data_IF_701468316752
#
_entry.id   IF_701468316752
#
_cell.length_a   1.000
_cell.length_b   1.000
_cell.length_c   1.000
_cell.angle_alpha   90.00
_cell.angle_beta   90.00
_cell.angle_gamma   90.00
#
_symmetry.space_group_name_H-M   'P 1'
#
loop_
_entity.id
_entity.type
_entity.pdbx_description
1 polymer ?
#
# COMPACT_ATOMS: atom_id res chain seq x y z
N UNK A 1 16.11 2.40 -15.08
CA UNK A 1 16.21 3.17 -16.89
C UNK A 1 16.41 1.79 -17.93
N UNK A 2 17.36 0.72 -17.43
CA UNK A 2 17.09 -0.25 -18.46
C UNK A 2 15.51 -1.34 -19.13
N UNK A 3 14.99 -1.28 -17.76
CA UNK A 3 13.63 -1.80 -18.06
C UNK A 3 12.57 -1.04 -18.53
N UNK A 4 12.76 0.46 -18.25
CA UNK A 4 12.15 1.04 -19.20
C UNK A 4 12.08 1.43 -20.95
N UNK A 5 13.75 1.00 -21.03
CA UNK A 5 13.89 0.85 -22.25
C UNK A 5 13.61 -0.68 -23.20
N UNK A 6 13.28 -1.15 -22.30
CA UNK A 6 12.77 -2.56 -22.65
C UNK A 6 10.76 -2.71 -22.76
N UNK A 7 10.83 -1.53 -23.04
CA UNK A 7 8.95 -1.20 -22.76
C UNK A 7 7.81 -1.74 -21.73
N UNK A 8 8.34 -1.41 -20.95
CA UNK A 8 7.88 -1.59 -20.03
C UNK A 8 6.33 -0.13 -19.73
N UNK A 9 5.07 -0.64 -19.38
CA UNK A 9 3.94 -0.05 -19.35
C UNK A 9 4.05 0.84 -18.16
N UNK A 10 4.65 0.05 -17.17
CA UNK A 10 4.88 0.51 -15.69
C UNK A 10 6.57 0.09 -14.84
N UNK A 11 6.43 1.45 -13.97
CA UNK A 11 7.55 1.03 -13.55
C UNK A 11 7.26 1.50 -12.21
N UNK A 12 7.14 0.77 -10.79
CA UNK A 12 7.12 0.92 -9.03
C UNK A 12 8.79 1.01 -8.67
N UNK A 13 8.83 2.25 -8.01
CA UNK A 13 10.06 2.43 -7.60
C UNK A 13 10.19 2.14 -6.29
N UNK A 14 10.36 0.87 -6.17
CA UNK A 14 10.55 0.07 -4.68
C UNK A 14 9.29 0.06 -4.13
N UNK A 15 9.76 -1.02 -3.17
CA UNK A 15 8.10 -1.57 -2.59
C UNK A 15 8.50 -1.01 -0.67
N UNK A 16 7.51 -0.78 -0.22
CA UNK A 16 6.91 -0.61 1.04
C UNK A 16 7.82 0.21 1.77
N UNK A 17 8.60 1.35 1.57
CA UNK A 17 10.00 2.22 1.81
C UNK A 17 9.74 2.45 3.59
N UNK A 18 8.71 2.23 3.83
CA UNK A 18 8.13 2.36 5.52
C UNK A 18 8.34 1.21 6.17
N UNK A 19 8.87 0.12 5.95
CA UNK A 19 8.98 -0.70 7.12
C UNK A 19 11.11 -0.97 6.59
N UNK A 20 11.08 -1.56 8.15
CA UNK A 20 13.21 -1.85 7.82
C UNK A 20 13.68 -3.14 7.07
N UNK A 21 12.67 -3.68 6.93
CA UNK A 21 12.92 -4.73 6.12
C UNK A 21 13.34 -4.62 4.32
N UNK A 22 12.83 -3.35 4.39
CA UNK A 22 12.66 -2.62 2.69
C UNK A 22 13.12 -1.64 2.60
N UNK A 23 13.69 -0.84 3.60
CA UNK A 23 14.31 0.49 3.76
C UNK A 23 14.89 0.82 5.24
N UNK A 24 16.38 1.18 5.23
CA UNK A 24 17.02 1.18 6.20
C UNK A 24 16.62 2.14 7.14
N UNK A 25 16.43 1.42 8.88
CA UNK A 25 15.86 2.65 9.46
C UNK A 25 15.98 4.13 10.12
N UNK A 26 17.55 4.13 9.88
CA UNK A 26 18.27 5.43 10.02
C UNK A 26 17.92 6.36 9.41
N UNK A 27 17.72 5.79 8.23
CA UNK A 27 16.89 7.00 6.49
C UNK A 27 15.31 6.76 6.05
N UNK A 28 14.68 6.03 7.01
CA UNK A 28 13.81 5.88 7.11
C UNK A 28 12.51 7.12 7.14
N UNK A 29 11.87 7.55 5.59
CA UNK A 29 10.90 8.68 6.04
C UNK A 29 10.50 8.93 4.44
N UNK A 30 9.46 10.15 4.58
CA UNK A 30 8.48 10.28 3.09
C UNK A 30 9.62 11.02 2.17
N UNK A 31 10.30 12.17 2.71
CA UNK A 31 11.76 12.57 2.64
C UNK A 31 12.65 12.40 1.97
N UNK A 32 12.93 11.40 2.20
CA UNK A 32 14.10 10.33 2.16
C UNK A 32 13.73 9.63 0.72
N UNK A 33 12.57 9.16 0.81
CA UNK A 33 12.00 8.00 -0.15
C UNK A 33 12.17 8.90 -1.55
N UNK A 34 11.45 10.44 -1.02
CA UNK A 34 11.16 11.47 -1.91
C UNK A 34 12.59 11.62 -3.12
N UNK A 35 13.73 11.49 -2.53
CA UNK A 35 14.82 11.87 -3.14
C UNK A 35 15.05 10.32 -3.77
N UNK A 36 14.88 9.48 -3.82
CA UNK A 36 14.87 8.41 -4.73
C UNK A 36 13.84 8.64 -5.80
N UNK A 37 13.16 8.88 -5.79
CA UNK A 37 12.11 9.38 -6.50
C UNK A 37 12.44 10.45 -7.95
N UNK A 38 12.88 11.71 -6.90
CA UNK A 38 13.91 12.93 -7.73
C UNK A 38 14.67 12.06 -8.98
N UNK A 39 15.80 10.94 -8.43
CA UNK A 39 16.21 10.87 -9.17
C UNK A 39 16.34 9.56 -10.02
N UNK A 40 14.87 8.83 -9.84
CA UNK A 40 14.33 7.80 -10.84
C UNK A 40 13.32 8.39 -11.78
N UNK A 41 12.77 9.12 -11.62
CA UNK A 41 11.70 9.49 -12.55
C UNK A 41 12.27 10.15 -13.97
N UNK A 42 13.02 10.67 -13.39
CA UNK A 42 13.53 11.62 -15.31
C UNK A 42 14.51 10.80 -15.78
N UNK A 43 15.13 9.77 -15.52
CA UNK A 43 15.97 9.01 -16.00
C UNK A 43 15.07 8.07 -16.56
N UNK A 44 13.79 7.57 -15.92
CA UNK A 44 12.75 6.67 -16.67
C UNK A 44 12.12 7.23 -17.46
N UNK A 45 11.85 8.67 -17.38
CA UNK A 45 11.08 9.28 -18.64
C UNK A 45 11.58 9.40 -19.59
N UNK A 46 13.44 9.72 -19.24
CA UNK A 46 14.06 9.79 -20.65
C UNK A 46 14.58 8.82 -21.15
N UNK A 47 14.19 7.45 -20.78
CA UNK A 47 14.73 6.15 -21.35
C UNK A 47 13.14 5.98 -22.08
N UNK A 48 11.99 5.86 -21.25
CA UNK A 48 10.98 5.56 -22.03
C UNK A 48 9.95 7.02 -21.85
N UNK A 49 9.38 7.62 -22.28
CA UNK A 49 8.10 8.79 -21.86
C UNK A 49 6.66 7.87 -21.31
N UNK A 50 6.66 7.28 -22.38
CA UNK A 50 5.00 6.61 -22.19
C UNK A 50 5.53 5.91 -20.75
N UNK A 51 6.47 4.87 -20.19
CA UNK A 51 6.37 4.54 -18.91
C UNK A 51 5.49 5.10 -17.85
N UNK A 52 4.35 4.48 -17.54
CA UNK A 52 3.86 5.12 -16.36
C UNK A 52 4.96 4.81 -14.63
N UNK A 53 5.26 5.81 -14.34
CA UNK A 53 6.13 5.95 -13.00
C UNK A 53 5.44 5.49 -11.47
N UNK A 54 4.88 4.57 -10.69
CA UNK A 54 4.69 4.36 -9.99
C UNK A 54 5.05 4.84 -8.48
N UNK A 55 4.82 5.57 -7.57
CA UNK A 55 5.90 5.71 -6.44
C UNK A 55 5.48 4.40 -5.55
N UNK A 56 6.94 3.94 -4.73
CA UNK A 56 6.56 2.74 -3.47
C UNK A 56 5.37 2.97 -3.00
N UNK A 57 4.37 1.41 -3.01
CA UNK A 57 3.29 1.58 -2.34
C UNK A 57 3.81 1.14 -0.76
N UNK A 58 3.37 2.16 0.00
CA UNK A 58 3.53 1.81 1.39
C UNK A 58 2.82 0.03 1.99
N UNK A 59 3.42 0.14 2.87
CA UNK A 59 2.85 -0.86 3.82
C UNK A 59 2.10 -0.72 4.83
N UNK A 60 0.29 -0.81 4.72
CA UNK A 60 -0.88 0.09 5.36
C UNK A 60 -0.36 -0.35 6.83
N UNK A 61 0.07 0.28 7.69
CA UNK A 61 -0.18 0.23 8.69
C UNK A 61 -0.32 1.36 9.64
N UNK A 62 -1.75 1.14 11.00
CA UNK A 62 -0.97 2.16 11.97
C UNK A 62 -0.91 1.88 13.35
N UNK A 63 0.27 0.51 13.33
CA UNK A 63 0.90 0.37 14.82
C UNK A 63 1.74 1.29 15.44
N UNK A 64 2.44 2.17 14.23
CA UNK A 64 3.72 2.86 15.43
C UNK A 64 2.80 4.43 15.90
N UNK A 65 1.81 4.33 16.30
CA UNK A 65 0.94 5.55 17.21
C UNK A 65 0.90 6.64 16.27
N UNK A 66 1.03 6.63 14.90
CA UNK A 66 1.23 8.06 13.90
C UNK A 66 2.26 8.59 13.82
N UNK A 67 3.43 7.51 13.80
CA UNK A 67 4.92 8.20 13.11
C UNK A 67 5.84 7.31 12.51
N UNK A 68 6.91 7.13 13.60
CA UNK A 68 7.96 6.01 13.14
C UNK A 68 8.21 5.56 14.72
N UNK A 69 8.78 4.35 14.93
CA UNK A 69 8.78 3.22 15.72
C UNK A 69 9.43 1.94 15.68
N UNK A 70 9.22 1.60 17.14
CA UNK A 70 9.86 -0.58 16.68
C UNK A 70 8.67 -0.90 17.45
N UNK A 71 7.89 -1.79 16.98
CA UNK A 71 6.84 -3.03 17.60
C UNK A 71 7.74 -4.45 17.40
N UNK A 72 8.00 -4.50 18.77
CA UNK A 72 9.15 -6.29 18.68
C UNK A 72 10.49 -5.83 18.21
N UNK A 73 11.09 -6.67 16.51
CA UNK A 73 11.99 -6.58 16.43
C UNK A 73 11.75 -5.90 15.16
N UNK A 74 10.50 -4.99 15.07
CA UNK A 74 10.40 -4.15 13.48
C UNK A 74 10.05 -2.76 13.59
N UNK A 75 11.05 -2.10 12.46
CA UNK A 75 10.86 -0.66 12.96
C UNK A 75 10.06 -0.55 11.48
N UNK A 76 9.62 1.07 11.32
CA UNK A 76 8.66 1.49 10.66
C UNK A 76 8.05 2.78 10.82
N UNK A 77 7.28 2.95 9.81
CA UNK A 77 6.55 3.85 9.81
C UNK A 77 5.23 3.98 9.40
N UNK A 78 3.91 4.44 10.37
CA UNK A 78 2.52 4.50 9.18
C UNK A 78 2.74 5.17 7.98
N UNK A 79 1.65 4.41 7.38
CA UNK A 79 1.60 4.78 5.80
C UNK A 79 1.70 6.35 5.76
N UNK A 80 0.63 6.98 6.60
CA UNK A 80 -0.53 8.19 6.59
C UNK A 80 0.51 9.06 6.17
N UNK A 81 1.31 9.52 8.15
CA UNK A 81 2.52 10.33 8.10
C UNK A 81 3.45 10.00 6.77
N UNK A 82 3.99 9.04 6.61
CA UNK A 82 4.87 8.82 5.63
C UNK A 82 4.84 9.41 4.51
N UNK A 83 3.30 9.28 3.59
CA UNK A 83 2.60 9.56 2.38
C UNK A 83 2.68 11.29 2.44
N UNK A 84 2.05 11.96 3.44
CA UNK A 84 1.94 13.10 3.79
C UNK A 84 3.42 13.64 3.98
N UNK A 85 4.40 13.08 4.27
CA UNK A 85 6.07 13.53 4.54
C UNK A 85 6.31 13.91 2.57
N UNK A 86 6.18 12.84 2.00
CA UNK A 86 6.05 12.45 0.79
C UNK A 86 5.52 13.55 -0.04
N UNK A 87 4.51 13.95 0.29
CA UNK A 87 3.76 15.23 -0.61
C UNK A 87 4.30 16.58 0.27
N UNK A 88 4.85 16.15 1.27
CA UNK A 88 5.31 17.92 1.61
C UNK A 88 6.62 17.97 1.07
N UNK A 89 7.38 16.90 0.60
CA UNK A 89 8.54 16.71 -0.12
C UNK A 89 8.65 17.42 -1.16
N UNK A 90 7.77 16.94 -2.25
CA UNK A 90 7.09 17.53 -3.30
C UNK A 90 6.96 16.06 -4.18
N UNK A 91 7.08 15.03 -3.83
CA UNK A 91 7.27 13.58 -4.74
C UNK A 91 6.16 13.88 -5.63
N UNK A 92 4.94 14.45 -5.22
CA UNK A 92 3.85 14.48 -6.67
C UNK A 92 4.58 14.52 -8.03
N UNK A 93 5.71 15.85 -8.04
CA UNK A 93 6.24 16.12 -9.42
C UNK A 93 7.17 14.88 -10.00
N UNK A 94 7.06 13.71 -9.31
CA UNK A 94 8.26 13.00 -9.35
C UNK A 94 7.52 11.20 -9.46
N UNK A 95 6.11 10.99 -10.62
CA UNK A 95 5.47 9.80 -10.67
C UNK A 95 4.23 10.50 -11.23
N UNK A 96 3.37 9.55 -11.39
CA UNK A 96 2.57 9.36 -12.40
C UNK A 96 1.55 9.05 -11.83
N UNK A 97 1.38 8.16 -10.56
CA UNK A 97 0.69 7.63 -9.87
C UNK A 97 1.23 7.23 -8.51
N UNK A 98 0.39 7.49 -7.84
CA UNK A 98 0.97 6.82 -6.04
C UNK A 98 0.44 5.56 -5.92
N UNK A 99 1.55 4.46 -5.53
CA UNK A 99 1.34 3.11 -5.22
C UNK A 99 0.78 3.27 -3.88
N UNK A 100 -0.06 1.90 -3.85
CA UNK A 100 -0.74 1.52 -2.74
C UNK A 100 -1.31 0.12 -2.52
N UNK A 101 -0.68 -0.36 -1.09
CA UNK A 101 -1.34 -1.97 -1.20
C UNK A 101 -2.50 -1.65 -0.18
N UNK A 102 -2.92 -3.14 -0.59
CA UNK A 102 -4.12 -3.37 0.58
C UNK A 102 -4.38 -5.04 0.76
N UNK A 103 -3.49 -5.66 1.84
CA UNK A 103 -3.46 -6.83 1.73
C UNK A 103 -4.36 -7.59 2.67
N UNK A 104 -4.73 -7.03 3.46
CA UNK A 104 -5.69 -7.81 4.66
C UNK A 104 -7.00 -7.93 4.68
N UNK A 105 -7.25 -7.44 3.49
CA UNK A 105 -9.19 -7.25 3.41
C UNK A 105 -9.91 -8.77 4.09
N UNK A 106 -10.99 -8.28 4.71
CA UNK A 106 -11.47 -9.04 5.70
C UNK A 106 -13.20 -9.02 4.60
N UNK A 107 -13.13 -7.69 4.75
CA UNK A 107 -15.28 -7.25 4.12
C UNK A 107 -15.36 -6.60 2.79
N UNK A 108 -16.09 -6.46 2.21
CA UNK A 108 -16.29 -5.96 0.48
C UNK A 108 -15.62 -4.49 0.44
N UNK A 109 -15.25 -4.21 -0.90
CA UNK A 109 -14.37 -3.30 -0.68
C UNK A 109 -15.41 -1.87 -0.27
N UNK A 110 -16.21 -2.18 -0.42
CA UNK A 110 -17.63 -0.95 -0.37
C UNK A 110 -17.75 -0.80 1.55
N UNK A 111 -16.90 -1.31 2.43
CA UNK A 111 -17.53 -1.81 3.83
C UNK A 111 -16.45 -0.60 4.56
N UNK A 112 -17.44 0.13 5.25
CA UNK A 112 -16.23 0.86 6.28
C UNK A 112 -16.55 0.37 7.39
N UNK A 113 -17.03 -0.08 7.89
CA UNK A 113 -17.12 -0.68 9.55
C UNK A 113 -17.48 -2.18 9.67
N UNK A 114 -17.24 -2.96 10.68
CA UNK A 114 -17.62 -4.10 10.78
C UNK A 114 -16.27 -5.60 10.92
N UNK A 115 -15.13 -4.43 11.00
CA UNK A 115 -13.99 -5.45 10.87
C UNK A 115 -13.95 -6.02 12.54
N UNK A 116 -13.43 -7.62 12.14
CA UNK A 116 -13.64 -8.38 13.35
C UNK A 116 -12.43 -7.84 14.45
N UNK A 117 -11.40 -7.60 13.77
CA UNK A 117 -10.16 -7.71 14.71
C UNK A 117 -10.35 -6.53 15.55
N UNK A 118 -9.30 -6.73 16.70
CA UNK A 118 -9.44 -5.36 17.52
C UNK A 118 -9.39 -3.87 17.28
N UNK A 119 -8.69 -3.86 16.21
CA UNK A 119 -8.35 -2.32 15.69
C UNK A 119 -9.33 -2.17 14.53
N UNK A 120 -10.91 -2.65 14.68
CA UNK A 120 -11.79 -2.33 13.65
C UNK A 120 -12.13 -0.93 13.18
N UNK A 121 -11.80 0.17 14.01
CA UNK A 121 -12.23 1.32 13.45
C UNK A 121 -11.02 2.40 12.67
N UNK A 122 -9.96 1.35 12.37
CA UNK A 122 -8.59 1.55 11.45
C UNK A 122 -8.60 2.29 10.22
N UNK A 123 -8.43 2.85 9.33
CA UNK A 123 -9.13 3.32 8.13
C UNK A 123 -8.12 2.02 7.03
N UNK A 124 -6.80 1.16 7.11
CA UNK A 124 -6.69 0.22 6.80
C UNK A 124 -7.10 -1.02 7.12
N UNK A 125 -8.06 -1.09 7.85
CA UNK A 125 -9.12 -2.35 7.28
C UNK A 125 -10.14 -2.69 6.83
N UNK A 126 -10.43 -1.64 6.25
CA UNK A 126 -11.54 -1.54 4.95
C UNK A 126 -10.63 -0.34 3.57
N UNK A 127 -11.24 -1.49 2.40
CA UNK A 127 -10.46 -0.87 1.27
C UNK A 127 -11.00 0.46 1.28
N UNK A 128 -11.91 0.58 0.64
CA UNK A 128 -12.53 2.40 1.61
C UNK A 128 -12.08 3.26 1.68
N UNK A 129 -11.69 2.83 2.94
CA UNK A 129 -11.01 3.80 4.20
C UNK A 129 -9.19 3.77 3.53
N UNK A 130 -8.55 3.08 3.11
CA UNK A 130 -7.50 3.77 1.89
C UNK A 130 -7.83 4.14 1.32
N UNK A 131 -8.74 3.75 0.25
CA UNK A 131 -8.57 5.12 -0.81
C UNK A 131 -9.07 6.53 -0.69
N UNK A 132 -10.26 6.71 0.68
CA UNK A 132 -10.86 7.95 1.05
C UNK A 132 -9.29 8.76 1.65
N UNK A 133 -8.72 8.14 2.97
CA UNK A 133 -7.57 8.63 3.41
C UNK A 133 -6.23 9.28 2.42
N UNK A 134 -5.96 8.25 1.35
CA UNK A 134 -5.16 8.65 0.26
C UNK A 134 -4.98 9.70 -0.46
N UNK A 135 -7.13 9.15 -1.12
CA UNK A 135 -7.33 10.58 -1.47
C UNK A 135 -7.06 12.01 -1.08
N UNK A 136 -7.81 11.70 0.23
CA UNK A 136 -7.45 13.22 1.02
C UNK A 136 -6.15 14.03 0.90
N UNK A 137 -5.55 12.88 1.55
CA UNK A 137 -4.29 13.58 1.25
C UNK A 137 -3.53 13.87 0.27
N UNK A 138 -3.62 13.55 -0.68
CA UNK A 138 -3.33 14.04 -2.65
C UNK A 138 -4.21 14.67 -3.19
N UNK A 139 -5.29 15.38 -2.53
CA UNK A 139 -6.29 16.29 -2.92
C UNK A 139 -6.60 16.20 -4.51
N UNK A 140 -6.43 14.93 -4.98
CA UNK A 140 -7.01 14.73 -6.67
C UNK A 140 -5.65 15.46 -7.58
N UNK A 141 -4.68 15.40 -6.74
CA UNK A 141 -3.22 15.71 -7.71
C UNK A 141 -2.27 14.88 -8.23
N UNK A 142 -2.83 13.22 -8.00
CA UNK A 142 -2.40 12.46 -8.65
C UNK A 142 -3.77 10.90 -8.27
N UNK A 143 -3.43 10.28 -9.69
CA UNK A 143 -4.23 8.89 -9.07
C UNK A 143 -3.80 7.89 -8.50
N UNK A 144 -4.73 6.72 -7.84
CA UNK A 144 -4.02 5.83 -6.75
C UNK A 144 -3.81 4.89 -7.82
N UNK A 145 -2.65 4.25 -7.74
CA UNK A 145 -2.13 2.97 -8.39
C UNK A 145 -1.79 1.56 -7.49
N UNK A 146 -2.96 0.49 -7.42
CA UNK A 146 -3.33 -0.65 -6.89
C UNK A 146 -1.97 -1.46 -7.11
N UNK A 147 -1.14 -1.18 -6.36
CA UNK A 147 0.09 -2.23 -6.93
C UNK A 147 0.35 -3.94 -6.26
N UNK A 148 -0.57 -3.91 -4.89
CA UNK A 148 -0.95 -5.38 -4.12
C UNK A 148 -2.21 -4.68 -3.78
N UNK A 149 -2.67 -6.18 -3.73
CA UNK A 149 -4.32 -5.97 -3.40
C UNK A 149 -4.56 -7.39 -3.10
N UNK A 150 -5.15 -8.04 -1.69
CA UNK A 150 -5.58 -9.38 -1.44
C UNK A 150 -6.53 -9.50 -0.31
N UNK A 151 -6.85 -10.14 -0.17
CA UNK A 151 -8.36 -10.85 0.15
C UNK A 151 -8.22 -12.33 0.64
N UNK A 152 -7.76 -12.67 1.96
CA UNK A 152 -6.68 -13.68 2.14
C UNK A 152 -7.61 -15.06 2.75
N UNK A 153 -7.99 -16.16 1.80
CA UNK A 153 -8.74 -17.34 1.44
C UNK A 153 -7.79 -18.41 2.11
N UNK A 154 -7.58 -19.16 3.15
CA UNK A 154 -7.32 -20.23 3.83
C UNK A 154 -8.24 -21.70 3.18
N UNK A 155 -9.23 -21.52 2.30
CA UNK A 155 -10.22 -22.78 2.25
C UNK A 155 -9.98 -23.65 1.71
N UNK A 156 -8.84 -24.06 0.36
CA UNK A 156 -8.36 -24.97 -0.18
C UNK A 156 -6.87 -25.28 0.75
N UNK A 157 -6.80 -24.74 1.66
CA UNK A 157 -5.95 -25.68 2.67
C UNK A 157 -5.77 -25.42 4.35
N UNK A 158 -7.55 -26.12 4.42
CA UNK A 158 -7.94 -26.07 5.80
C UNK A 158 -7.59 -25.05 6.62
N UNK A 159 -6.98 -23.97 6.77
CA UNK A 159 -6.03 -23.26 8.17
C UNK A 159 -5.60 -22.31 7.51
N UNK A 160 -4.76 -21.33 8.50
CA UNK A 160 -4.12 -20.22 8.19
C UNK A 160 -3.08 -20.09 9.28
N UNK A 161 -1.95 -19.84 9.00
CA UNK A 161 -1.05 -19.52 10.19
C UNK A 161 -1.72 -18.34 11.10
N UNK A 162 -1.52 -18.42 12.42
CA UNK A 162 -1.79 -17.60 13.14
C UNK A 162 -2.31 -16.33 12.96
N UNK A 163 -0.48 -15.71 12.39
CA UNK A 163 0.07 -14.62 11.70
C UNK A 163 -1.40 -14.15 10.58
N UNK A 164 -2.24 -14.90 10.14
CA UNK A 164 -2.58 -14.57 9.20
C UNK A 164 -4.27 -14.86 9.36
N UNK A 165 -4.38 -15.98 9.98
CA UNK A 165 -5.52 -15.74 10.69
C UNK A 165 -6.58 -14.95 10.88
N UNK A 166 -6.82 -13.55 10.49
CA UNK A 166 -7.31 -12.57 11.08
C UNK A 166 -9.05 -12.35 11.31
N UNK A 167 -9.58 -13.31 11.21
CA UNK A 167 -11.29 -13.44 11.42
C UNK A 167 -11.58 -14.71 12.39
N UNK A 168 -11.72 -14.09 13.91
CA UNK A 168 -12.03 -15.12 14.83
C UNK A 168 -12.99 -16.05 14.69
N UNK A 169 -14.07 -15.59 13.93
CA UNK A 169 -15.09 -16.39 13.73
C UNK A 169 -15.17 -17.76 12.58
N UNK A 170 -13.96 -17.45 11.51
CA UNK A 170 -13.94 -18.25 10.39
C UNK A 170 -12.34 -18.94 10.14
N UNK A 171 -11.68 -19.39 10.88
CA UNK A 171 -10.01 -19.93 10.71
C UNK A 171 -9.14 -19.64 9.40
N UNK A 172 -10.47 -19.98 8.48
CA UNK A 172 -9.73 -19.37 6.85
C UNK A 172 -10.14 -17.88 6.39
N UNK A 173 -9.78 -17.31 7.18
CA UNK A 173 -10.67 -15.75 6.81
C UNK A 173 -12.32 -15.52 6.06
N UNK A 174 -11.77 -15.94 4.96
CA UNK A 174 -13.24 -16.20 4.04
C UNK A 174 -12.89 -17.17 2.79
N UNK A 175 -14.13 -17.69 2.11
CA UNK A 175 -14.82 -18.57 1.17
C UNK A 175 -13.45 -18.25 -0.57
N UNK A 176 -13.05 -18.94 -1.19
CA UNK A 176 -12.30 -18.91 -2.47
C UNK A 176 -13.55 -17.92 -3.42
N UNK A 177 -14.45 -18.07 -3.36
CA UNK A 177 -15.64 -17.52 -3.73
C UNK A 177 -15.80 -16.13 -3.36
N UNK A 178 -16.40 -15.61 -2.20
CA UNK A 178 -15.73 -14.59 -1.29
C UNK A 178 -14.36 -13.64 -1.97
N UNK A 179 -13.71 -14.27 -1.84
CA UNK A 179 -12.17 -13.51 -2.51
C UNK A 179 -12.28 -12.94 -4.02
N UNK A 180 -12.58 -13.77 -5.09
CA UNK A 180 -12.54 -13.71 -6.21
C UNK A 180 -13.69 -12.20 -6.26
N UNK A 181 -15.00 -12.80 -5.61
CA UNK A 181 -16.10 -11.64 -5.78
C UNK A 181 -15.67 -10.01 -5.02
N UNK A 182 -14.90 -10.16 -3.55
CA UNK A 182 -14.24 -8.85 -3.33
C UNK A 182 -13.32 -8.57 -4.79
N UNK A 183 -12.78 -9.44 -5.55
CA UNK A 183 -11.56 -8.66 -6.10
C UNK A 183 -12.52 -8.04 -7.14
N UNK A 184 -13.22 -8.48 -7.56
CA UNK A 184 -14.10 -8.37 -8.92
C UNK A 184 -14.84 -6.83 -8.16
N UNK A 185 -15.33 -6.69 -7.12
CA UNK A 185 -15.86 -5.67 -6.43
C UNK A 185 -14.71 -4.69 -6.39
N UNK A 186 -13.06 -4.65 -5.65
CA UNK A 186 -12.69 -3.71 -5.48
C UNK A 186 -12.26 -2.74 -6.90
N UNK A 187 -12.24 -3.50 -8.04
CA UNK A 187 -11.95 -3.41 -9.49
C UNK A 187 -12.76 -2.12 -9.90
N UNK A 188 -13.99 -2.60 -9.37
CA UNK A 188 -15.58 -1.06 -9.87
C UNK A 188 -16.00 -0.05 -8.98
N UNK A 189 -15.37 -0.57 -7.36
CA UNK A 189 -15.28 0.77 -6.48
C UNK A 189 -14.52 2.25 -6.89
#
# INVERSE_FOLDING_TARGET
>A
ERVATLGADAIEVWNEPNLDREWPADQMGGANYTELLKKSYPRIKAANPNTIVVSAALSPTGAFSGGCGSIGSIYGCDDKPFLQAMVNAGALNYMDCVGMHYNEGLLPPSATSGDPRGSSAHYTRYFRGMLDTYGGILGGARSICLTEIGYLSGEEWGYLPSAFSWNPANPVNMSVAQHADYLGQAVTL
#
